data_IF_003495428304
#
_entry.id   IF_003495428304
#
_cell.length_a   1.000
_cell.length_b   1.000
_cell.length_c   1.000
_cell.angle_alpha   90.00
_cell.angle_beta   90.00
_cell.angle_gamma   90.00
#
_symmetry.space_group_name_H-M   'P 1'
#
loop_
_entity.id
_entity.type
_entity.pdbx_description
1 polymer ?
#
# COMPACT_ATOMS: atom_id res chain seq x y z
N UNK A 1 13.17 -22.31 -35.08
CA UNK A 1 13.36 -21.93 -33.69
C UNK A 1 13.91 -20.83 -33.51
N UNK A 2 13.35 -19.66 -33.13
CA UNK A 2 13.55 -18.35 -32.45
C UNK A 2 14.47 -18.35 -31.63
N UNK A 3 15.83 -17.87 -31.72
CA UNK A 3 16.28 -17.51 -30.31
C UNK A 3 16.37 -16.05 -30.26
N UNK A 4 16.54 -15.40 -29.01
CA UNK A 4 16.11 -13.98 -28.08
C UNK A 4 17.22 -14.45 -27.17
N UNK A 5 18.11 -12.85 -27.81
CA UNK A 5 19.37 -12.58 -26.96
C UNK A 5 19.46 -11.26 -26.31
N UNK A 6 19.85 -11.23 -25.30
CA UNK A 6 19.40 -10.20 -24.37
C UNK A 6 20.90 -9.46 -24.21
N UNK A 7 21.24 -8.17 -24.23
CA UNK A 7 22.67 -7.48 -24.20
C UNK A 7 22.24 -6.50 -23.22
N UNK A 8 23.47 -5.97 -23.15
CA UNK A 8 23.63 -4.62 -22.23
C UNK A 8 24.81 -3.25 -22.90
N UNK A 9 24.83 -2.33 -22.95
CA UNK A 9 25.73 -1.53 -23.55
C UNK A 9 26.20 -0.30 -22.93
N UNK A 10 27.44 -0.06 -22.13
CA UNK A 10 27.54 0.84 -21.36
C UNK A 10 28.79 2.09 -21.46
N UNK A 11 29.15 2.77 -21.09
CA UNK A 11 29.53 3.95 -21.71
C UNK A 11 31.28 3.79 -21.38
N UNK A 12 31.72 2.62 -20.53
CA UNK A 12 32.80 2.44 -20.47
C UNK A 12 32.96 0.74 -19.40
N UNK A 13 34.04 0.54 -19.68
CA UNK A 13 34.22 -1.12 -18.83
C UNK A 13 34.23 -0.68 -17.49
N UNK A 14 34.65 0.04 -16.74
CA UNK A 14 34.36 0.60 -15.08
C UNK A 14 32.51 0.40 -14.76
N UNK A 15 32.19 0.74 -15.59
CA UNK A 15 30.56 1.02 -15.42
C UNK A 15 29.65 -0.30 -15.54
N UNK A 16 30.48 -1.09 -16.84
CA UNK A 16 29.78 -2.32 -17.74
C UNK A 16 30.28 -3.31 -16.04
N UNK A 17 31.93 -3.32 -15.73
CA UNK A 17 31.97 -3.96 -14.30
C UNK A 17 31.06 -4.10 -12.96
N UNK A 18 30.84 -2.76 -12.69
CA UNK A 18 30.13 -2.36 -11.41
C UNK A 18 28.43 -2.79 -12.03
N UNK A 19 28.21 -2.67 -12.75
CA UNK A 19 26.93 -3.33 -13.32
C UNK A 19 26.43 -5.44 -13.34
N UNK A 20 28.02 -5.65 -13.51
CA UNK A 20 27.77 -6.99 -13.53
C UNK A 20 27.82 -7.48 -12.14
N UNK A 21 28.71 -6.61 -11.35
CA UNK A 21 28.86 -6.97 -10.15
C UNK A 21 27.54 -6.95 -9.40
N UNK A 22 26.63 -5.98 -9.55
CA UNK A 22 25.60 -5.57 -9.01
C UNK A 22 24.50 -6.48 -8.90
N UNK A 23 24.41 -7.04 -10.57
CA UNK A 23 23.67 -8.31 -11.42
C UNK A 23 24.22 -9.47 -9.87
N UNK A 24 25.40 -10.24 -10.21
CA UNK A 24 26.14 -11.05 -9.39
C UNK A 24 25.70 -10.48 -7.64
N UNK A 25 25.65 -9.61 -7.17
CA UNK A 25 25.18 -9.22 -5.77
C UNK A 25 23.60 -9.69 -5.23
N UNK A 26 22.91 -9.00 -6.56
CA UNK A 26 21.11 -9.53 -7.03
C UNK A 26 21.09 -10.71 -6.61
N UNK A 27 21.54 -11.40 -7.74
CA UNK A 27 21.50 -13.09 -7.58
C UNK A 27 21.38 -13.81 -6.28
N UNK A 28 22.42 -13.59 -5.65
CA UNK A 28 23.57 -13.64 -4.41
C UNK A 28 22.10 -13.83 -3.06
N UNK A 29 21.65 -12.41 -3.39
CA UNK A 29 20.55 -11.78 -2.52
C UNK A 29 19.04 -12.33 -2.81
N UNK A 30 19.17 -12.96 -3.75
CA UNK A 30 17.47 -13.28 -4.10
C UNK A 30 16.53 -13.83 -3.17
N UNK A 31 15.81 -13.20 -2.90
CA UNK A 31 14.54 -13.45 -1.52
C UNK A 31 14.34 -15.14 -2.19
N UNK A 32 13.70 -15.37 -3.52
CA UNK A 32 13.24 -17.00 -3.18
C UNK A 32 14.89 -17.63 -3.45
N UNK A 33 15.87 -17.57 -3.82
CA UNK A 33 17.07 -18.33 -3.09
C UNK A 33 17.02 -18.53 -1.74
N UNK A 34 16.95 -17.73 -1.06
CA UNK A 34 17.42 -16.86 -0.01
C UNK A 34 16.47 -17.56 0.77
N UNK A 35 15.24 -17.53 0.88
CA UNK A 35 14.07 -18.22 0.90
C UNK A 35 13.23 -19.30 1.08
N UNK A 36 14.29 -20.27 0.32
CA UNK A 36 14.24 -21.87 -0.22
C UNK A 36 15.53 -22.45 0.82
N UNK A 37 16.28 -21.83 0.53
CA UNK A 37 17.75 -22.30 1.46
C UNK A 37 17.46 -21.76 3.03
N UNK A 38 16.12 -20.85 3.76
CA UNK A 38 16.37 -20.86 5.16
C UNK A 38 14.95 -21.42 5.13
N UNK A 39 14.50 -22.19 4.40
CA UNK A 39 13.07 -22.95 4.95
C UNK A 39 11.89 -21.83 5.63
N UNK A 40 11.86 -20.64 4.53
CA UNK A 40 10.73 -19.55 4.72
C UNK A 40 9.71 -19.82 4.28
N UNK A 41 9.66 -20.09 2.54
CA UNK A 41 7.77 -20.41 1.64
C UNK A 41 8.70 -21.12 0.59
N UNK A 42 7.49 -21.30 -0.26
CA UNK A 42 7.24 -21.64 -1.42
C UNK A 42 6.21 -21.38 -2.30
N UNK A 43 6.03 -21.46 -3.58
CA UNK A 43 5.42 -21.40 -4.46
C UNK A 43 5.09 -22.14 -5.42
N UNK A 44 3.35 -22.77 -5.52
CA UNK A 44 3.19 -23.95 -6.05
C UNK A 44 2.00 -23.39 -7.04
N UNK A 45 1.60 -24.76 -7.67
CA UNK A 45 0.93 -24.33 -9.05
C UNK A 45 -0.57 -24.14 -8.52
N UNK A 46 -0.73 -24.83 -7.57
CA UNK A 46 -2.37 -24.87 -7.12
C UNK A 46 -2.70 -23.30 -5.87
N UNK A 47 -1.56 -22.54 -6.23
CA UNK A 47 -2.27 -21.41 -5.76
C UNK A 47 -1.26 -20.41 -6.62
N UNK A 48 -1.33 -19.91 -7.62
CA UNK A 48 -0.21 -19.20 -8.06
C UNK A 48 -0.46 -17.48 -8.17
N UNK A 49 1.06 -16.87 -7.61
CA UNK A 49 0.77 -15.95 -7.09
C UNK A 49 0.29 -15.95 -5.59
N UNK A 50 0.51 -16.82 -4.44
CA UNK A 50 0.08 -16.88 -3.31
C UNK A 50 1.80 -17.58 -2.68
N UNK A 51 1.72 -16.76 -1.39
CA UNK A 51 2.82 -17.53 -0.74
C UNK A 51 2.60 -18.55 0.12
N UNK A 52 3.11 -19.43 0.46
CA UNK A 52 2.90 -20.66 1.34
C UNK A 52 3.67 -20.51 2.01
N UNK A 53 3.65 -20.10 3.52
CA UNK A 53 4.97 -19.84 4.70
C UNK A 53 5.16 -21.27 5.46
N UNK A 54 6.78 -21.64 5.36
CA UNK A 54 6.95 -22.09 6.36
C UNK A 54 6.96 -21.92 7.82
N UNK A 55 7.29 -22.56 9.01
CA UNK A 55 7.12 -22.66 10.32
C UNK A 55 8.07 -21.16 10.59
N UNK A 56 9.45 -21.23 9.70
CA UNK A 56 10.10 -20.20 10.36
C UNK A 56 9.77 -18.72 9.27
N UNK A 57 9.19 -18.76 8.06
CA UNK A 57 8.71 -17.88 7.50
C UNK A 57 7.49 -17.15 8.03
N UNK A 58 7.00 -18.00 8.73
CA UNK A 58 5.77 -17.83 9.62
C UNK A 58 6.12 -16.92 10.55
N UNK A 59 6.11 -17.32 11.46
CA UNK A 59 7.43 -16.81 12.46
C UNK A 59 7.80 -15.31 11.82
N UNK A 60 8.98 -15.15 11.15
CA UNK A 60 9.44 -13.53 10.68
C UNK A 60 7.77 -13.00 10.27
N UNK A 61 7.17 -13.22 9.71
CA UNK A 61 5.77 -12.82 9.11
C UNK A 61 5.08 -11.76 10.68
N UNK A 62 5.06 -13.05 11.40
CA UNK A 62 4.25 -12.28 12.89
C UNK A 62 5.00 -11.45 13.46
N UNK A 63 6.22 -11.54 13.48
CA UNK A 63 7.38 -10.69 13.85
C UNK A 63 6.82 -9.23 13.90
N UNK A 64 6.56 -9.13 12.52
CA UNK A 64 6.72 -7.76 11.50
C UNK A 64 5.14 -7.52 12.05
N UNK A 65 4.38 -8.66 12.26
CA UNK A 65 2.71 -7.77 12.35
C UNK A 65 2.93 -7.25 13.89
N UNK A 66 3.18 -8.02 14.95
CA UNK A 66 3.38 -7.62 16.54
C UNK A 66 4.41 -6.29 16.18
N UNK A 67 5.56 -6.13 15.55
CA UNK A 67 6.24 -5.03 15.37
C UNK A 67 5.37 -3.67 15.27
N UNK A 68 4.40 -3.74 13.83
CA UNK A 68 3.69 -2.86 13.06
C UNK A 68 2.32 -2.17 14.43
N UNK A 69 2.16 -3.38 14.75
CA UNK A 69 1.10 -4.00 15.78
C UNK A 69 1.07 -2.36 17.06
N UNK A 70 2.84 -2.33 17.45
CA UNK A 70 3.32 -1.68 18.46
C UNK A 70 2.95 -0.06 18.04
N UNK A 71 3.70 0.02 16.76
CA UNK A 71 3.64 1.15 16.02
C UNK A 71 2.59 1.85 15.80
N UNK A 72 1.36 1.16 15.69
CA UNK A 72 -0.14 1.97 15.62
C UNK A 72 -0.76 2.06 16.94
N UNK A 73 -0.53 1.21 17.43
CA UNK A 73 -1.26 1.57 19.24
C UNK A 73 -0.74 2.87 19.43
N UNK A 74 0.70 2.67 19.83
CA UNK A 74 1.52 4.19 20.00
C UNK A 74 0.65 5.44 19.55
N UNK A 75 0.38 5.23 17.85
CA UNK A 75 0.51 5.85 17.08
C UNK A 75 -1.32 6.27 17.18
N UNK A 76 -1.71 5.80 18.25
CA UNK A 76 -3.68 6.01 18.64
C UNK A 76 -4.55 5.26 17.39
N UNK A 77 -3.82 4.54 16.80
CA UNK A 77 -4.69 3.33 15.75
C UNK A 77 -5.59 2.68 16.52
N UNK A 78 -6.45 1.88 15.96
CA UNK A 78 -7.75 1.11 16.03
C UNK A 78 -7.57 0.22 15.35
N UNK A 79 -7.21 -1.21 15.98
CA UNK A 79 -7.34 -2.71 14.98
C UNK A 79 -8.95 -2.75 14.58
N UNK A 80 -9.00 -3.02 13.14
CA UNK A 80 -10.17 -3.95 13.10
C UNK A 80 -9.96 -4.67 11.92
N UNK A 81 -10.61 -5.17 11.64
CA UNK A 81 -10.85 -6.95 10.76
C UNK A 81 -12.17 -6.66 9.89
N UNK A 82 -11.93 -6.67 8.55
CA UNK A 82 -12.95 -6.33 7.48
C UNK A 82 -13.33 -7.49 6.71
N UNK A 83 -14.68 -8.06 6.32
CA UNK A 83 -14.93 -9.38 5.63
C UNK A 83 -13.92 -9.36 4.04
N UNK A 84 -13.50 -10.53 3.83
CA UNK A 84 -12.98 -10.99 2.82
C UNK A 84 -13.61 -10.82 1.65
N UNK A 85 -14.72 -11.46 1.48
CA UNK A 85 -15.93 -11.49 0.68
C UNK A 85 -16.77 -10.82 0.78
N UNK A 86 -16.95 -9.90 -0.18
CA UNK A 86 -18.20 -8.68 -0.28
C UNK A 86 -18.92 -8.79 -1.31
N UNK A 87 -20.37 -8.35 -1.38
CA UNK A 87 -21.08 -8.04 -2.30
C UNK A 87 -20.48 -6.96 -3.38
N UNK A 88 -20.60 -7.37 -4.97
CA UNK A 88 -20.13 -6.53 -5.46
C UNK A 88 -20.57 -4.75 -5.64
N UNK A 89 -21.89 -5.21 -5.28
CA UNK A 89 -22.50 -3.73 -5.08
C UNK A 89 -21.54 -2.43 -4.04
N UNK A 90 -20.95 -3.18 -3.15
CA UNK A 90 -20.04 -2.27 -2.11
C UNK A 90 -19.21 -1.82 -3.48
N UNK A 91 -18.55 -2.39 -4.06
CA UNK A 91 -17.37 -2.32 -5.02
C UNK A 91 -18.10 -1.61 -6.72
N UNK A 92 -19.14 -1.27 -6.71
CA UNK A 92 -19.78 -0.55 -7.70
C UNK A 92 -19.88 0.72 -6.73
N UNK A 93 -20.54 1.04 -5.63
CA UNK A 93 -20.60 2.37 -5.08
C UNK A 93 -19.35 3.02 -5.11
N UNK A 94 -18.73 2.46 -4.58
CA UNK A 94 -17.20 2.59 -4.46
C UNK A 94 -15.62 3.08 -5.77
N UNK A 95 -16.85 2.91 -6.86
CA UNK A 95 -15.78 2.67 -8.06
C UNK A 95 -14.90 2.11 -8.14
N UNK A 96 -14.49 0.93 -7.29
CA UNK A 96 -13.41 0.05 -7.72
C UNK A 96 -13.97 -1.17 -8.21
N UNK A 97 -14.90 -1.33 -8.83
CA UNK A 97 -15.65 -2.30 -10.02
C UNK A 97 -15.30 -1.59 -11.35
N UNK A 98 -15.58 -0.34 -11.69
CA UNK A 98 -15.12 0.58 -12.57
C UNK A 98 -13.81 0.61 -13.56
N UNK A 99 -13.02 1.23 -11.89
CA UNK A 99 -11.30 1.38 -12.01
C UNK A 99 -10.85 0.09 -12.14
N UNK A 100 -10.91 -0.91 -11.33
CA UNK A 100 -10.25 -1.89 -10.83
C UNK A 100 -10.73 -3.48 -11.85
N UNK A 101 -12.02 -3.75 -11.90
CA UNK A 101 -12.71 -4.86 -12.08
C UNK A 101 -12.19 -5.93 -12.68
N UNK A 102 -10.76 -5.38 -14.01
CA UNK A 102 -10.14 -6.37 -14.15
C UNK A 102 -9.12 -7.04 -13.26
N UNK A 103 -8.73 -6.77 -12.15
CA UNK A 103 -8.18 -7.11 -11.32
C UNK A 103 -8.63 -7.60 -10.10
N UNK A 104 -10.14 -8.21 -10.17
CA UNK A 104 -10.95 -8.33 -9.17
C UNK A 104 -11.07 -10.05 -9.28
N UNK A 105 -11.00 -10.82 -8.16
CA UNK A 105 -12.17 -11.78 -8.26
C UNK A 105 -12.93 -11.57 -7.92
N UNK A 106 -13.94 -12.30 -8.67
CA UNK A 106 -15.43 -12.46 -8.39
C UNK A 106 -15.80 -13.87 -8.46
N UNK A 107 -17.06 -14.05 -8.15
CA UNK A 107 -17.66 -15.16 -8.02
C UNK A 107 -19.36 -15.07 -7.65
N UNK A 108 -20.02 -16.05 -8.26
CA UNK A 108 -21.74 -16.32 -7.95
C UNK A 108 -22.05 -17.24 -6.76
N UNK A 109 -22.47 -16.59 -6.36
CA UNK A 109 -23.47 -18.11 -5.32
C UNK A 109 -24.72 -18.62 -6.16
N UNK A 110 -24.72 -19.69 -5.86
CA UNK A 110 -25.92 -20.97 -6.42
C UNK A 110 -27.22 -20.37 -6.19
N UNK A 111 -27.59 -19.18 -5.49
CA UNK A 111 -28.41 -18.08 -5.39
C UNK A 111 -28.68 -17.02 -6.24
N UNK A 112 -27.15 -16.78 -7.36
CA UNK A 112 -27.51 -15.71 -8.14
C UNK A 112 -26.72 -14.51 -7.66
N UNK A 113 -26.41 -14.49 -6.78
CA UNK A 113 -26.02 -13.36 -5.47
C UNK A 113 -24.12 -13.46 -6.30
N UNK A 114 -23.90 -12.18 -6.73
CA UNK A 114 -22.49 -11.78 -6.86
C UNK A 114 -21.76 -11.57 -5.93
N UNK A 115 -20.13 -11.80 -5.77
CA UNK A 115 -19.48 -11.46 -4.65
C UNK A 115 -18.29 -11.00 -5.29
N UNK A 116 -17.31 -10.20 -4.45
CA UNK A 116 -15.64 -10.23 -5.07
C UNK A 116 -14.91 -10.33 -3.82
N UNK A 117 -13.45 -11.22 -3.93
CA UNK A 117 -12.58 -10.81 -3.33
C UNK A 117 -12.03 -9.21 -3.07
N UNK A 118 -12.06 -9.09 -1.92
CA UNK A 118 -11.85 -7.46 -1.54
C UNK A 118 -10.31 -7.51 -2.11
N UNK A 119 -9.94 -6.59 -3.03
CA UNK A 119 -8.81 -5.89 -3.54
C UNK A 119 -8.49 -5.15 -3.21
N UNK A 120 -8.97 -4.28 -2.05
CA UNK A 120 -8.27 -2.99 -1.05
C UNK A 120 -9.36 -3.18 0.38
N UNK A 121 -9.13 -2.52 1.02
CA UNK A 121 -9.45 -2.87 2.71
C UNK A 121 -10.84 -1.66 2.56
N UNK A 122 -10.32 -0.38 1.82
CA UNK A 122 -10.73 1.27 2.29
C UNK A 122 -12.43 1.16 2.39
N UNK A 123 -12.82 0.15 0.95
CA UNK A 123 -14.68 0.20 1.49
C UNK A 123 -15.21 -0.21 2.95
N UNK A 124 -14.73 -1.54 3.06
CA UNK A 124 -14.88 -2.17 4.71
C UNK A 124 -14.39 -0.92 5.33
N UNK A 125 -13.48 -0.38 5.81
CA UNK A 125 -13.17 0.20 7.10
C UNK A 125 -14.12 1.69 6.66
N UNK A 126 -14.73 2.18 5.46
CA UNK A 126 -15.95 2.84 5.39
C UNK A 126 -17.34 2.14 6.24
N UNK A 127 -17.06 1.34 6.21
CA UNK A 127 -18.40 0.52 6.70
C UNK A 127 -18.45 0.58 8.15
N UNK A 128 -17.77 0.33 8.55
CA UNK A 128 -17.00 0.43 10.09
C UNK A 128 -17.14 1.61 10.54
N UNK A 129 -16.55 2.91 9.96
CA UNK A 129 -16.65 4.16 10.06
C UNK A 129 -17.81 4.69 10.51
N UNK A 130 -18.80 4.34 9.83
CA UNK A 130 -20.67 4.44 9.36
C UNK A 130 -21.11 3.54 10.41
N UNK A 131 -21.07 3.19 11.16
CA UNK A 131 -21.46 2.23 12.42
C UNK A 131 -21.60 3.46 13.73
N UNK A 132 -22.66 3.82 13.61
CA UNK A 132 -23.03 4.87 15.02
C UNK A 132 -23.01 6.49 14.39
N UNK A 133 -23.08 7.28 15.58
CA UNK A 133 -22.84 9.07 15.00
C UNK A 133 -21.65 9.38 15.25
N UNK A 134 -20.74 9.87 14.79
CA UNK A 134 -19.35 10.17 14.55
C UNK A 134 -19.55 11.72 14.56
N UNK A 135 -19.19 12.28 15.89
CA UNK A 135 -19.15 13.68 16.44
C UNK A 135 -17.73 14.34 15.79
N UNK A 136 -17.57 15.61 15.89
CA UNK A 136 -16.30 16.21 15.20
C UNK A 136 -15.28 16.12 16.04
N UNK A 137 -15.81 15.80 17.74
CA UNK A 137 -14.76 15.71 18.57
C UNK A 137 -14.03 14.53 18.55
N UNK A 138 -15.04 13.61 18.03
CA UNK A 138 -14.09 11.66 18.05
C UNK A 138 -12.95 11.78 16.84
N UNK A 139 -12.76 12.91 15.79
CA UNK A 139 -12.23 13.00 14.69
C UNK A 139 -10.72 13.75 15.15
N UNK A 140 -9.71 13.08 14.85
CA UNK A 140 -9.45 11.82 13.73
C UNK A 140 -9.83 10.70 14.17
N UNK A 141 -10.18 9.23 13.20
CA UNK A 141 -10.65 8.25 13.55
C UNK A 141 -9.52 7.72 12.92
N UNK A 142 -9.12 6.94 13.43
CA UNK A 142 -7.77 6.18 12.53
C UNK A 142 -7.88 4.41 13.05
N UNK A 143 -8.28 3.90 12.12
CA UNK A 143 -8.56 2.25 12.11
C UNK A 143 -7.53 1.57 11.13
N UNK A 144 -6.86 0.75 11.38
CA UNK A 144 -6.33 0.03 10.94
C UNK A 144 -6.30 -1.74 10.76
N UNK A 145 -5.95 -2.24 10.03
CA UNK A 145 -6.34 -3.61 9.57
C UNK A 145 -4.71 -4.40 8.84
N UNK A 146 -4.41 -5.82 9.19
CA UNK A 146 -3.98 -6.78 8.60
C UNK A 146 -4.54 -7.32 8.02
N UNK A 147 -4.85 -6.56 6.56
CA UNK A 147 -6.29 -6.89 5.43
C UNK A 147 -5.34 -7.82 4.47
N UNK A 148 -5.58 -9.02 4.17
CA UNK A 148 -5.61 -10.07 3.43
C UNK A 148 -6.85 -9.79 2.15
N UNK A 149 -5.69 -8.70 1.23
CA UNK A 149 -6.17 -8.55 -0.38
C UNK A 149 -5.72 -9.37 -1.41
N UNK A 150 -6.24 -9.60 -2.53
CA UNK A 150 -6.37 -10.41 -3.70
C UNK A 150 -6.42 -9.34 -5.00
N UNK A 151 -5.61 -9.23 -6.04
CA UNK A 151 -5.61 -9.20 -7.04
C UNK A 151 -5.14 -9.96 -8.30
N UNK A 152 -6.08 -9.84 -9.30
CA UNK A 152 -5.95 -10.85 -10.06
C UNK A 152 -4.60 -10.02 -11.12
N UNK A 153 -3.25 -10.27 -10.82
CA UNK A 153 -2.36 -9.68 -11.93
C UNK A 153 -1.88 -11.21 -12.89
N UNK A 154 -1.38 -10.61 -13.76
CA UNK A 154 -1.21 -11.25 -15.15
C UNK A 154 0.06 -11.94 -14.93
N UNK A 155 0.07 -13.27 -14.99
CA UNK A 155 0.88 -14.40 -14.61
C UNK A 155 2.51 -14.35 -15.31
N UNK A 156 2.67 -13.10 -15.94
CA UNK A 156 4.01 -12.45 -16.95
C UNK A 156 4.60 -11.82 -15.66
N UNK A 157 4.00 -10.86 -15.03
CA UNK A 157 4.02 -9.89 -13.57
C UNK A 157 4.48 -10.51 -12.64
N UNK A 158 4.05 -11.95 -12.18
CA UNK A 158 4.32 -12.32 -11.23
C UNK A 158 5.92 -12.28 -10.81
N UNK A 159 6.44 -11.99 -9.94
CA UNK A 159 7.70 -12.21 -9.49
C UNK A 159 7.89 -12.19 -7.78
N UNK A 160 8.10 -13.73 -7.55
CA UNK A 160 8.26 -14.01 -6.15
C UNK A 160 7.57 -13.56 -4.65
N UNK A 161 7.64 -12.99 -3.89
CA UNK A 161 7.15 -12.30 -3.17
C UNK A 161 6.98 -10.90 -3.71
N UNK A 162 7.73 -9.81 -4.45
CA UNK A 162 7.93 -8.88 -5.09
C UNK A 162 5.95 -8.36 -5.48
N UNK A 163 5.61 -9.42 -6.13
CA UNK A 163 4.22 -8.97 -7.09
C UNK A 163 3.86 -10.41 -7.12
N UNK A 164 2.79 -10.35 -6.26
CA UNK A 164 1.61 -11.65 -5.69
C UNK A 164 -0.32 -11.39 -6.16
N UNK A 165 -0.70 -12.24 -6.26
CA UNK A 165 -2.02 -12.30 -6.13
C UNK A 165 -2.67 -11.93 -5.26
N UNK A 166 -2.44 -12.66 -3.76
CA UNK A 166 -2.80 -13.11 -2.45
C UNK A 166 -1.20 -12.03 -1.37
N UNK A 167 -1.90 -11.75 -0.88
CA UNK A 167 -0.60 -10.49 0.29
C UNK A 167 -1.79 -9.48 1.05
N UNK A 168 -0.97 -9.39 2.34
CA UNK A 168 -1.69 -8.74 3.57
C UNK A 168 -1.26 -7.42 3.56
N UNK A 169 -1.61 -6.19 3.27
CA UNK A 169 -1.92 -4.78 3.51
C UNK A 169 -1.53 -4.75 5.24
N UNK A 170 -0.67 -3.65 5.79
CA UNK A 170 -0.73 -2.99 6.97
C UNK A 170 -1.31 -1.79 6.55
N UNK A 171 -2.37 -1.83 6.00
CA UNK A 171 -3.62 -0.60 5.71
C UNK A 171 -4.46 0.24 6.85
N UNK A 172 -4.19 1.15 6.44
CA UNK A 172 -4.97 2.29 7.09
C UNK A 172 -5.88 3.46 7.11
N UNK A 173 -6.86 3.82 7.52
CA UNK A 173 -7.64 5.01 7.06
C UNK A 173 -8.13 5.60 8.33
N UNK A 174 -7.22 7.22 7.97
CA UNK A 174 -7.81 7.68 9.12
C UNK A 174 -9.13 8.94 8.44
N UNK A 175 -10.08 8.73 9.54
CA UNK A 175 -11.08 9.73 9.22
C UNK A 175 -10.86 11.34 9.85
N UNK A 176 -10.98 12.38 8.98
CA UNK A 176 -10.53 13.65 9.82
C UNK A 176 -11.32 14.83 8.85
N UNK A 177 -11.21 15.75 10.00
CA UNK A 177 -12.01 17.38 9.05
C UNK A 177 -10.81 17.97 7.97
N UNK A 178 -11.40 18.71 6.99
CA UNK A 178 -10.07 19.22 6.34
C UNK A 178 -9.27 20.10 6.72
N UNK A 179 -9.40 20.40 8.12
CA UNK A 179 -8.27 21.54 9.18
C UNK A 179 -7.17 20.60 9.68
N UNK A 180 -7.41 18.44 9.76
CA UNK A 180 -6.92 17.90 10.15
C UNK A 180 -5.79 17.47 9.10
N UNK A 181 -5.98 17.88 8.16
CA UNK A 181 -5.41 16.91 6.71
C UNK A 181 -3.87 17.20 7.26
N UNK A 182 -3.77 18.14 7.25
CA UNK A 182 -1.84 18.06 6.88
C UNK A 182 -1.11 18.03 8.10
N UNK A 183 -1.73 18.09 9.37
CA UNK A 183 -1.35 17.39 10.61
C UNK A 183 -0.83 15.68 10.86
N UNK A 184 -2.52 15.44 10.28
CA UNK A 184 -2.31 13.78 9.84
C UNK A 184 -0.98 13.31 9.53
N UNK A 185 -1.27 14.39 7.96
CA UNK A 185 -0.22 13.29 6.94
C UNK A 185 1.30 13.49 7.25
N UNK A 186 1.56 15.11 8.43
CA UNK A 186 2.84 15.17 8.72
C UNK A 186 3.16 13.65 9.35
N UNK A 187 2.26 13.30 10.87
CA UNK A 187 2.19 12.40 11.59
C UNK A 187 2.42 10.91 10.81
N UNK A 188 1.75 10.76 9.49
CA UNK A 188 2.28 9.56 8.75
C UNK A 188 3.68 9.32 8.37
N UNK A 189 3.72 11.00 7.36
CA UNK A 189 5.22 10.68 6.99
C UNK A 189 6.10 10.52 8.06
N UNK A 190 5.88 11.07 9.04
CA UNK A 190 7.21 10.92 10.62
C UNK A 190 7.23 9.59 11.16
N UNK A 191 5.91 8.76 11.26
CA UNK A 191 5.65 7.50 11.57
C UNK A 191 6.15 6.42 10.30
N UNK A 192 6.53 6.58 8.71
CA UNK A 192 6.71 5.93 7.84
C UNK A 192 8.31 5.89 7.72
N UNK A 193 8.44 7.58 7.95
CA UNK A 193 10.54 7.32 7.98
C UNK A 193 10.95 6.71 9.41
N UNK A 194 10.15 6.98 10.28
CA UNK A 194 10.68 6.41 11.57
C UNK A 194 10.83 4.92 11.81
N UNK A 195 9.72 4.17 11.21
CA UNK A 195 9.95 2.79 10.86
C UNK A 195 11.08 2.27 9.94
N UNK A 196 11.13 2.86 8.68
CA UNK A 196 11.87 2.00 7.71
C UNK A 196 13.42 2.51 8.31
N UNK A 197 13.92 3.75 9.25
CA UNK A 197 14.81 3.63 9.74
C UNK A 197 15.48 2.78 10.83
N UNK A 198 14.42 2.64 11.55
CA UNK A 198 14.35 1.00 12.78
C UNK A 198 14.62 -0.58 11.62
N UNK A 199 14.17 -0.25 10.43
CA UNK A 199 14.70 -1.50 9.57
C UNK A 199 15.96 -1.51 8.50
N UNK A 200 16.58 -0.62 8.69
CA UNK A 200 17.79 -0.12 8.51
C UNK A 200 17.97 0.90 7.28
N UNK A 201 16.67 1.51 6.75
CA UNK A 201 16.89 2.32 5.25
C UNK A 201 17.01 3.45 5.66
N UNK A 202 17.65 4.36 5.06
CA UNK A 202 18.59 5.66 5.24
C UNK A 202 17.96 6.37 4.05
N UNK A 203 18.48 5.37 2.95
CA UNK A 203 17.86 6.35 2.15
C UNK A 203 16.65 6.22 1.33
N UNK A 204 15.47 7.00 1.71
CA UNK A 204 14.27 6.82 1.50
C UNK A 204 13.85 7.85 0.71
N UNK A 205 13.47 7.84 -0.72
CA UNK A 205 12.85 8.90 -1.65
C UNK A 205 11.09 9.22 -1.73
N UNK A 206 10.90 10.32 -1.27
CA UNK A 206 9.25 10.69 -1.60
C UNK A 206 9.19 10.88 -3.01
N UNK A 207 8.26 10.38 -3.72
CA UNK A 207 7.63 11.07 -4.66
C UNK A 207 5.73 11.21 -4.25
N UNK A 208 5.76 12.89 -4.96
CA UNK A 208 4.37 13.22 -4.92
C UNK A 208 4.12 12.70 -6.44
N UNK A 209 2.75 11.68 -6.37
CA UNK A 209 1.97 11.60 -7.47
C UNK A 209 0.44 12.30 -7.42
N UNK A 210 -0.02 12.99 -8.77
CA UNK A 210 -0.84 14.08 -8.72
C UNK A 210 -1.57 13.21 -9.60
N UNK A 211 -3.03 13.66 -10.15
CA UNK A 211 -4.06 13.13 -10.55
C UNK A 211 -3.78 12.72 -11.98
N UNK A 212 -4.28 11.34 -11.65
CA UNK A 212 -4.15 10.46 -13.44
C UNK A 212 -4.85 10.68 -14.23
N UNK A 213 -5.32 10.62 -15.94
CA UNK A 213 -6.19 11.12 -16.54
C UNK A 213 -7.78 10.42 -16.25
N UNK A 214 -7.59 8.87 -15.74
CA UNK A 214 -8.73 8.04 -15.59
C UNK A 214 -9.19 8.33 -13.67
N UNK A 215 -9.90 8.88 -13.41
CA UNK A 215 -10.19 9.42 -12.28
C UNK A 215 -12.24 9.92 -11.54
N UNK A 216 -12.32 9.86 -10.32
CA UNK A 216 -13.20 9.96 -9.84
C UNK A 216 -12.98 11.42 -9.33
N UNK A 217 -14.22 12.28 -9.24
CA UNK A 217 -14.42 13.60 -8.38
C UNK A 217 -14.03 14.65 -9.18
N UNK A 218 -14.52 15.90 -9.06
CA UNK A 218 -14.29 16.97 -9.53
C UNK A 218 -12.72 17.94 -9.58
N UNK A 219 -12.56 18.82 -10.61
CA UNK A 219 -11.50 19.22 -10.52
C UNK A 219 -11.08 20.01 -9.40
N UNK A 220 -11.81 20.73 -9.06
CA UNK A 220 -11.55 21.43 -7.49
C UNK A 220 -11.01 20.41 -6.19
N UNK A 221 -11.89 19.08 -6.05
CA UNK A 221 -11.84 18.25 -4.90
C UNK A 221 -9.87 17.82 -5.24
N UNK A 222 -9.66 17.76 -6.33
CA UNK A 222 -8.39 17.10 -6.70
C UNK A 222 -7.06 18.31 -6.41
N UNK A 223 -7.68 19.68 -7.01
CA UNK A 223 -6.67 21.27 -6.49
C UNK A 223 -6.80 21.03 -5.00
N UNK A 224 -7.53 20.88 -4.27
CA UNK A 224 -7.48 20.84 -2.80
C UNK A 224 -6.51 19.51 -2.09
N UNK A 225 -7.42 18.40 -2.62
CA UNK A 225 -6.05 17.45 -2.01
C UNK A 225 -4.76 17.15 -2.11
N UNK A 226 -4.46 17.55 -3.30
CA UNK A 226 -2.80 18.08 -4.02
C UNK A 226 -2.18 18.69 -3.50
N UNK A 227 -3.01 19.76 -3.23
CA UNK A 227 -2.52 20.96 -2.24
C UNK A 227 -2.65 21.26 -1.06
N UNK A 228 -3.44 20.33 -0.24
CA UNK A 228 -3.27 19.98 1.27
C UNK A 228 -1.85 18.50 1.24
N UNK A 229 -1.77 17.80 0.33
CA UNK A 229 -0.55 17.04 0.49
C UNK A 229 0.92 17.71 0.01
N UNK A 230 0.70 18.78 -0.76
CA UNK A 230 2.07 19.55 -0.85
C UNK A 230 2.38 20.42 0.45
N UNK A 231 1.36 20.73 1.01
CA UNK A 231 1.53 21.38 2.09
C UNK A 231 1.81 20.94 3.18
N UNK A 232 1.58 19.85 3.30
CA UNK A 232 2.13 18.44 4.29
C UNK A 232 3.89 18.22 4.26
N UNK A 233 3.93 18.01 2.74
CA UNK A 233 5.51 18.32 2.59
C UNK A 233 6.43 19.43 3.10
N UNK A 234 5.63 20.96 2.81
CA UNK A 234 6.34 21.92 2.66
C UNK A 234 6.64 21.88 4.67
N UNK A 235 5.44 22.03 5.36
CA UNK A 235 5.44 22.53 6.57
C UNK A 235 6.41 21.54 7.00
N UNK A 236 6.47 20.05 6.54
CA UNK A 236 7.52 18.65 7.44
C UNK A 236 8.90 19.11 7.20
N UNK A 237 9.05 20.01 6.31
CA UNK A 237 10.50 20.36 5.51
C UNK A 237 10.95 18.65 4.72
N UNK A 238 10.18 18.08 3.86
CA UNK A 238 10.30 16.77 3.79
C UNK A 238 10.64 17.21 1.55
N UNK A 239 12.07 17.16 1.62
CA UNK A 239 12.12 16.97 -0.36
C UNK A 239 11.36 15.92 -0.86
N UNK A 240 11.05 15.92 -2.19
CA UNK A 240 10.06 15.32 -3.04
C UNK A 240 10.52 15.26 -4.44
N UNK A 241 10.36 14.50 -5.10
CA UNK A 241 9.98 14.46 -6.48
C UNK A 241 8.58 14.57 -7.42
N UNK A 242 8.32 14.99 -8.26
CA UNK A 242 7.41 15.10 -8.97
C UNK A 242 6.77 13.44 -10.05
N UNK A 243 5.88 12.79 -9.99
CA UNK A 243 5.51 12.02 -10.97
C UNK A 243 3.88 11.93 -11.23
N UNK A 244 4.13 12.88 -12.44
CA UNK A 244 2.84 13.24 -13.08
C UNK A 244 1.79 12.08 -13.37
N UNK A 245 0.41 12.03 -13.08
CA UNK A 245 -0.53 10.95 -13.65
C UNK A 245 -0.68 9.63 -12.77
N UNK A 246 0.39 9.34 -11.42
CA UNK A 246 0.65 8.18 -11.01
C UNK A 246 -0.21 8.36 -9.90
N UNK A 247 -1.05 9.30 -9.75
CA UNK A 247 -2.10 9.45 -8.40
C UNK A 247 -3.21 7.73 -8.45
N UNK A 248 -3.79 7.90 -7.43
CA UNK A 248 -4.71 6.81 -7.12
C UNK A 248 -5.84 7.46 -8.23
N UNK A 249 -6.99 6.75 -8.89
CA UNK A 249 -8.28 6.94 -9.30
C UNK A 249 -9.04 8.28 -8.20
N UNK A 250 -8.88 7.53 -7.02
CA UNK A 250 -9.78 8.65 -5.70
C UNK A 250 -8.80 10.16 -5.17
N UNK A 251 -7.61 9.75 -5.27
CA UNK A 251 -6.51 10.77 -4.93
C UNK A 251 -4.95 10.92 -4.92
N UNK A 252 -4.66 12.01 -4.86
CA UNK A 252 -3.32 12.00 -4.93
C UNK A 252 -2.41 11.68 -3.68
N UNK A 253 -1.49 10.80 -4.21
CA UNK A 253 -0.33 10.10 -3.51
C UNK A 253 0.97 10.24 -2.73
N UNK A 254 1.22 10.30 -1.92
CA UNK A 254 3.09 10.21 -1.90
C UNK A 254 3.11 8.95 -1.64
N UNK A 255 4.65 8.40 -2.15
CA UNK A 255 4.99 7.46 -2.57
C UNK A 255 6.53 7.25 -1.73
N UNK A 256 6.72 6.51 -1.09
CA UNK A 256 7.39 6.41 -0.40
C UNK A 256 8.53 4.99 -0.53
N UNK A 257 9.65 5.51 -1.28
CA UNK A 257 10.64 4.49 -2.05
C UNK A 257 11.66 4.10 -1.27
N UNK A 258 12.25 2.99 -0.85
CA UNK A 258 13.40 2.09 -0.24
C UNK A 258 14.38 1.81 -0.87
N UNK A 259 15.90 1.75 -1.03
CA UNK A 259 17.06 2.23 -1.53
C UNK A 259 17.06 1.17 -0.79
N UNK A 260 17.80 -0.14 -1.37
CA UNK A 260 18.50 -1.62 -1.26
C UNK A 260 19.60 -1.36 -0.77
N UNK A 261 20.40 -2.08 -0.10
CA UNK A 261 21.72 -2.14 0.13
C UNK A 261 22.35 -2.41 -1.35
N UNK A 262 22.28 -2.63 -2.74
CA UNK A 262 22.81 -2.58 -4.24
C UNK A 262 22.00 -1.70 -4.65
N UNK A 263 21.41 -0.80 -4.56
CA UNK A 263 20.69 0.38 -4.79
C UNK A 263 19.76 0.60 -5.48
N UNK A 264 18.81 -0.91 -5.33
CA UNK A 264 17.43 -0.55 -6.59
C UNK A 264 16.55 0.03 -5.18
N UNK A 265 15.53 0.16 -6.30
CA UNK A 265 14.35 1.30 -5.68
C UNK A 265 13.09 0.37 -5.21
N UNK A 266 12.48 0.31 -4.17
CA UNK A 266 11.60 -0.38 -3.88
C UNK A 266 10.40 0.43 -3.17
N UNK A 267 9.32 0.90 -3.94
CA UNK A 267 8.04 1.44 -3.14
C UNK A 267 7.54 0.52 -2.30
N UNK A 268 7.45 0.78 -0.78
CA UNK A 268 6.40 0.08 0.01
C UNK A 268 5.39 1.27 0.34
N UNK A 269 5.96 2.34 1.06
CA UNK A 269 5.14 3.17 1.39
C UNK A 269 3.95 4.27 1.15
N UNK A 270 2.63 4.41 1.53
CA UNK A 270 1.81 5.23 0.55
C UNK A 270 1.20 5.92 1.46
N UNK A 271 1.19 7.25 1.17
CA UNK A 271 0.14 8.07 1.82
C UNK A 271 -1.16 9.01 0.74
N UNK A 272 -2.28 9.23 0.96
CA UNK A 272 -2.92 9.48 -0.36
C UNK A 272 -4.28 10.01 0.55
N UNK A 273 -4.63 11.43 -0.10
CA UNK A 273 -5.66 12.08 0.44
C UNK A 273 -6.81 11.47 -0.78
N UNK A 274 -8.14 11.58 0.06
CA UNK A 274 -9.06 10.92 -0.29
C UNK A 274 -10.21 12.36 0.06
N UNK A 275 -10.72 12.98 -0.99
CA UNK A 275 -12.30 13.56 -0.62
C UNK A 275 -13.78 13.05 -1.45
N UNK A 276 -13.32 12.06 -2.10
CA UNK A 276 -14.39 11.14 -3.10
C UNK A 276 -15.17 10.22 -2.05
N UNK A 277 -14.42 9.24 -1.64
CA UNK A 277 -14.93 7.55 -1.39
C UNK A 277 -16.08 7.77 -0.53
N UNK A 278 -15.88 8.48 1.33
CA UNK A 278 -16.39 8.86 2.13
C UNK A 278 -17.86 9.00 1.63
N UNK A 279 -18.11 10.33 0.85
CA UNK A 279 -18.97 10.92 -0.22
C UNK A 279 -20.38 9.82 -0.49
N UNK A 280 -19.10 9.05 -1.23
CA UNK A 280 -20.10 8.05 -2.55
C UNK A 280 -20.38 7.20 -1.39
N UNK A 281 -19.60 6.45 -0.42
CA UNK A 281 -20.24 5.61 0.41
C UNK A 281 -20.93 5.80 1.28
N UNK A 282 -21.26 7.07 1.56
CA UNK A 282 -22.43 7.59 2.79
C UNK A 282 -22.10 7.68 4.05
N UNK A 283 -20.88 7.93 4.75
CA UNK A 283 -19.66 8.40 5.35
C UNK A 283 -20.32 10.15 5.74
N UNK A 284 -20.60 10.42 6.78
CA UNK A 284 -20.70 11.69 7.76
C UNK A 284 -20.54 11.67 8.96
N UNK A 285 -20.09 12.78 9.33
CA UNK A 285 -20.08 13.35 10.94
C UNK A 285 -21.13 14.17 11.10
N UNK A 286 -20.84 14.15 12.05
CA UNK A 286 -21.88 15.90 12.34
C UNK A 286 -20.71 16.58 13.47
N UNK A 287 -20.59 17.89 12.24
CA UNK A 287 -20.01 19.00 12.73
C UNK A 287 -20.38 19.70 13.96
N UNK A 288 -19.25 21.04 14.29
CA UNK A 288 -19.40 22.30 15.61
C UNK A 288 -21.27 22.50 15.21
N UNK A 289 -21.56 22.78 14.25
CA UNK A 289 -23.38 23.45 14.01
C UNK A 289 -23.95 22.87 13.94
N UNK A 290 -23.82 21.21 14.08
CA UNK A 290 -24.81 20.42 14.23
C UNK A 290 -25.44 19.33 13.18
N UNK A 291 -24.74 20.26 12.02
CA UNK A 291 -24.87 19.53 10.57
C UNK A 291 -24.38 18.27 10.03
N UNK A 292 -24.46 17.53 9.50
CA UNK A 292 -23.51 16.60 8.45
C UNK A 292 -22.93 17.03 7.95
N UNK A 293 -21.77 16.44 8.00
CA UNK A 293 -20.07 16.50 6.89
C UNK A 293 -19.48 15.40 6.61
N UNK A 294 -18.97 15.75 4.98
CA UNK A 294 -18.38 14.39 4.93
C UNK A 294 -16.92 14.35 5.84
N UNK A 295 -16.57 13.38 6.17
CA UNK A 295 -15.34 13.21 6.62
C UNK A 295 -13.72 13.31 5.37
N UNK A 296 -12.85 13.57 5.85
CA UNK A 296 -11.78 13.44 4.85
C UNK A 296 -11.32 11.81 5.20
N UNK A 297 -11.09 11.27 4.08
CA UNK A 297 -9.93 9.98 4.50
C UNK A 297 -8.53 9.93 3.96
N UNK A 298 -7.75 9.74 4.51
CA UNK A 298 -6.65 9.20 4.31
C UNK A 298 -6.40 7.79 4.37
N UNK A 299 -5.71 7.36 3.58
CA UNK A 299 -5.22 5.76 3.22
C UNK A 299 -3.52 5.86 3.57
N UNK A 300 -3.40 4.79 4.17
CA UNK A 300 -2.04 5.05 4.42
C UNK A 300 -1.45 3.26 4.35
N UNK A 301 -0.50 3.02 3.80
CA UNK A 301 0.21 1.63 4.02
C UNK A 301 1.89 2.25 4.70
N UNK A 302 2.52 1.46 5.15
CA UNK A 302 4.03 1.54 5.60
C UNK A 302 4.81 0.22 4.91
N UNK A 303 4.66 -0.20 4.84
CA UNK A 303 5.28 -1.85 4.48
C UNK A 303 4.76 -1.65 3.09
N UNK A 304 3.30 -1.68 2.91
CA UNK A 304 2.13 -1.49 2.11
C UNK A 304 1.86 -3.42 1.88
N UNK A 305 2.78 -4.08 0.87
CA UNK A 305 2.47 -5.34 1.36
C UNK A 305 3.80 -6.57 2.03
N UNK A 306 3.20 -7.03 3.55
CA UNK A 306 3.82 -7.80 4.15
C UNK A 306 4.81 -8.53 3.34
N UNK A 307 4.29 -9.83 2.66
CA UNK A 307 5.28 -10.22 1.53
C UNK A 307 6.42 -9.68 0.47
N UNK A 308 6.00 -8.61 0.31
CA UNK A 308 6.92 -7.48 -0.60
C UNK A 308 8.14 -7.26 0.12
N UNK A 309 7.55 -6.88 1.83
CA UNK A 309 8.63 -6.11 2.27
C UNK A 309 9.35 -7.50 3.08
N UNK A 310 8.95 -8.22 3.24
CA UNK A 310 9.60 -9.32 3.52
C UNK A 310 10.70 -9.76 2.66
N UNK A 311 10.50 -9.57 1.45
CA UNK A 311 11.14 -10.12 0.24
C UNK A 311 12.13 -8.85 0.13
N UNK A 312 11.64 -7.75 0.25
CA UNK A 312 12.73 -6.76 0.28
C UNK A 312 13.80 -6.81 1.91
N UNK A 313 13.75 -7.15 2.78
CA UNK A 313 14.19 -7.04 4.02
C UNK A 313 15.49 -8.34 3.65
N UNK A 314 15.07 -9.93 2.99
CA UNK A 314 15.75 -10.75 2.96
C UNK A 314 16.78 -10.26 1.92
N UNK A 315 16.79 -9.58 0.40
CA UNK A 315 17.63 -8.95 -0.24
C UNK A 315 18.70 -7.89 0.84
N UNK A 316 17.65 -7.39 1.25
CA UNK A 316 18.65 -5.75 1.68
C UNK A 316 19.66 -6.28 2.62
N UNK A 317 19.11 -7.46 3.94
CA UNK A 317 20.55 -7.72 4.50
C UNK A 317 20.95 -9.15 4.41
N UNK A 318 20.82 -9.82 3.09
CA UNK A 318 21.43 -10.85 2.29
C UNK A 318 20.93 -11.88 3.47
N UNK A 319 19.42 -12.40 4.02
CA UNK A 319 19.58 -13.17 4.74
C UNK A 319 19.72 -13.23 6.05
N UNK A 320 20.51 -12.18 6.46
CA UNK A 320 20.85 -12.29 8.56
C UNK A 320 19.48 -10.98 8.60
N UNK A 321 18.60 -11.79 9.59
CA UNK A 321 16.96 -11.46 9.92
C UNK A 321 17.12 -11.97 11.12
#
# INVERSE_FOLDING_TARGET
MLQRVYGTAWPNDKQLRQYLHMLEEAEKRDHRRLGRVMDLFHFQEEAPGAVFWHPKGWALYQNLIGYMRQKQNAAGYREINTPELMSTSLWEKSGHLEAFGDNMFTTETVDGRHFAIKPMNCPGHVQVFKQGITSYRDLPVRLAEFGKCHRYEPSGALHGMMRVRAFTQDDAHIFCTPEQITDESIAVCSLILGIYRDFGFEDVRIKFADRPEVRVGENDVWDQSEAALLKALEVAGLDYTHNPGEGAFYGPKLEFVLRDAIGRDWQCGTLQVDLNMPGRLGATYVGEDGEKHLPVMLHRAMFGSLERFIGILIEHHAGNL
#
